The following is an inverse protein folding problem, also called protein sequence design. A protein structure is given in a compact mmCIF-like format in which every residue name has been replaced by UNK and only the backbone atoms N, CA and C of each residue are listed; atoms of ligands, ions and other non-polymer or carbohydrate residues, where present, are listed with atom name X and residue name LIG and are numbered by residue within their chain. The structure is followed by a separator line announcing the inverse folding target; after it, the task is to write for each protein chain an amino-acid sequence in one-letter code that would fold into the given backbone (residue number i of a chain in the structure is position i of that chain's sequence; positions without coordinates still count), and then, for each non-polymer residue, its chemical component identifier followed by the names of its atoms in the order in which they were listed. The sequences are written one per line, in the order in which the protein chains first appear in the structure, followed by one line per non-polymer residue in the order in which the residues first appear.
data_IF_149646403798
#
_entry.id   IF_149646403798
#
_cell.length_a   1.000
_cell.length_b   1.000
_cell.length_c   1.000
_cell.angle_alpha   90.00
_cell.angle_beta   90.00
_cell.angle_gamma   90.00
#
_symmetry.space_group_name_H-M   'P 1'
#
loop_
_entity.id
_entity.type
_entity.pdbx_description
1 polymer ?
#
# COMPACT_ATOMS: atom_id res chain seq x y z
N UNK A 1 -13.26 -3.77 -8.22
CA UNK A 1 -12.75 -2.68 -7.76
C UNK A 1 -11.22 -2.10 -8.83
N UNK A 2 -10.91 -2.38 -9.41
CA UNK A 2 -9.40 -2.45 -10.73
C UNK A 2 -9.80 -2.01 -11.66
N UNK A 3 -9.25 -1.11 -12.28
CA UNK A 3 -9.31 -0.69 -13.93
C UNK A 3 -9.59 -1.86 -14.69
N UNK A 4 -8.71 -2.82 -15.00
CA UNK A 4 -8.73 -4.27 -15.20
C UNK A 4 -9.98 -5.07 -15.25
N UNK A 5 -10.51 -4.66 -14.00
CA UNK A 5 -11.95 -5.88 -13.64
C UNK A 5 -10.83 -7.08 -13.61
N UNK A 6 -9.86 -7.42 -12.98
CA UNK A 6 -9.41 -8.72 -12.40
C UNK A 6 -8.34 -8.45 -11.53
N UNK A 7 -8.16 -9.88 -10.73
CA UNK A 7 -7.46 -9.46 -9.59
C UNK A 7 -5.89 -9.95 -9.91
N UNK A 8 -5.77 -10.65 -11.22
CA UNK A 8 -4.55 -10.61 -11.64
C UNK A 8 -4.02 -9.76 -12.84
N UNK A 9 -2.82 -10.17 -13.65
CA UNK A 9 -2.54 -9.22 -14.28
C UNK A 9 -2.32 -7.61 -14.32
N UNK A 10 -1.89 -6.96 -13.06
CA UNK A 10 -1.81 -5.52 -12.92
C UNK A 10 -3.32 -4.63 -13.14
N UNK A 11 -3.11 -3.81 -13.26
CA UNK A 11 -4.55 -2.61 -13.19
C UNK A 11 -4.15 -1.90 -11.99
N UNK A 12 -5.15 -0.93 -11.78
CA UNK A 12 -5.00 0.00 -10.76
C UNK A 12 -5.91 0.11 -9.95
N UNK A 13 -6.31 0.48 -8.45
CA UNK A 13 -7.45 0.97 -7.61
C UNK A 13 -8.16 1.97 -7.92
N UNK A 14 -9.53 1.96 -8.49
CA UNK A 14 -9.78 3.09 -9.06
C UNK A 14 -10.57 4.14 -8.11
N UNK A 15 -10.20 5.44 -8.24
CA UNK A 15 -10.86 6.18 -7.16
C UNK A 15 -12.06 6.22 -6.57
N UNK A 16 -12.90 5.97 -7.65
CA UNK A 16 -13.92 6.07 -7.44
C UNK A 16 -14.51 4.85 -5.77
N UNK A 17 -13.64 3.59 -6.05
CA UNK A 17 -13.53 2.84 -4.82
C UNK A 17 -12.12 2.56 -3.59
N UNK A 18 -11.76 3.90 -3.47
CA UNK A 18 -11.21 4.34 -2.23
C UNK A 18 -11.96 3.67 -0.72
N UNK A 19 -12.90 4.01 -0.68
CA UNK A 19 -13.43 3.78 0.75
C UNK A 19 -13.95 2.46 0.50
N UNK A 20 -14.69 1.45 -0.54
CA UNK A 20 -14.81 0.79 -0.60
C UNK A 20 -13.87 -0.94 -0.27
N UNK A 21 -11.99 0.10 -1.04
CA UNK A 21 -11.33 -0.63 -0.86
C UNK A 21 -10.57 -0.32 1.04
N UNK A 22 -10.56 0.83 1.14
CA UNK A 22 -10.54 0.94 2.83
C UNK A 22 -11.54 0.48 3.84
N UNK A 23 -12.07 0.09 3.54
CA UNK A 23 -13.12 -0.82 4.48
C UNK A 23 -13.15 -1.84 4.51
N UNK A 24 -12.73 -2.95 3.50
CA UNK A 24 -12.12 -3.99 3.11
C UNK A 24 -10.92 -4.13 3.40
N UNK A 25 -9.99 -3.37 4.02
CA UNK A 25 -8.79 -3.51 4.75
C UNK A 25 -9.04 -3.16 6.26
N UNK A 26 -9.93 -2.54 6.74
CA UNK A 26 -10.61 -2.63 7.77
C UNK A 26 -11.33 -3.33 8.57
N UNK A 27 -12.29 -4.13 7.81
CA UNK A 27 -12.76 -5.61 7.98
C UNK A 27 -12.14 -6.54 8.23
N UNK A 28 -11.10 -6.70 7.50
CA UNK A 28 -10.26 -7.40 7.40
C UNK A 28 -9.08 -7.71 8.92
N UNK A 29 -8.56 -5.93 9.24
CA UNK A 29 -8.03 -6.09 10.88
C UNK A 29 -9.10 -5.91 11.79
N UNK A 30 -10.07 -6.04 11.66
CA UNK A 30 -11.37 -6.55 12.65
C UNK A 30 -11.74 -7.75 12.90
N UNK A 31 -11.61 -8.72 11.87
CA UNK A 31 -11.52 -10.09 11.77
C UNK A 31 -10.54 -10.58 12.43
N UNK A 32 -9.12 -10.16 12.03
CA UNK A 32 -7.97 -10.65 13.09
C UNK A 32 -8.71 -10.23 14.25
N UNK A 33 -8.49 -9.03 15.19
CA UNK A 33 -8.68 -8.55 16.56
C UNK A 33 -9.87 -9.79 16.89
N UNK A 34 -11.20 -9.83 15.65
CA UNK A 34 -12.61 -10.75 16.84
C UNK A 34 -11.58 -12.25 17.06
N UNK A 35 -10.77 -12.60 16.19
CA UNK A 35 -10.26 -13.83 16.14
C UNK A 35 -8.64 -13.88 17.46
N UNK A 36 -8.72 -12.74 18.36
CA UNK A 36 -7.85 -12.90 18.52
C UNK A 36 -6.25 -12.97 18.63
N UNK A 37 -6.06 -12.17 17.01
CA UNK A 37 -4.79 -12.00 16.47
C UNK A 37 -4.92 -10.40 16.01
N UNK A 38 -5.06 -9.34 16.54
CA UNK A 38 -5.01 -8.67 16.35
C UNK A 38 -4.03 -7.62 15.55
N UNK A 39 -3.86 -7.23 14.35
CA UNK A 39 -2.75 -6.36 13.31
C UNK A 39 -1.88 -5.46 14.21
N UNK A 40 -0.87 -5.99 13.91
CA UNK A 40 0.23 -4.65 14.45
C UNK A 40 -0.07 -3.07 13.70
N UNK A 41 0.03 -3.86 12.13
CA UNK A 41 0.11 -2.63 10.74
C UNK A 41 -0.68 -3.25 10.11
N UNK A 42 -0.59 -2.72 9.01
CA UNK A 42 -1.52 -3.47 7.62
C UNK A 42 -0.92 -2.49 6.69
N UNK A 43 -0.66 -3.13 5.47
CA UNK A 43 0.12 -2.34 4.42
C UNK A 43 -1.12 -2.50 3.42
N UNK A 44 -0.84 -1.01 2.53
CA UNK A 44 -1.55 -0.59 1.40
C UNK A 44 -1.80 -1.53 0.23
N UNK A 45 -0.12 -1.86 -0.09
CA UNK A 45 -0.06 -2.93 -1.47
C UNK A 45 0.95 -3.86 -1.17
N UNK A 46 1.28 -4.58 -1.42
CA UNK A 46 2.12 -5.64 -2.12
C UNK A 46 2.92 -5.31 -3.27
N UNK A 47 3.96 -4.85 -3.32
CA UNK A 47 5.17 -4.49 -4.49
C UNK A 47 4.01 -4.01 -5.79
N UNK A 48 3.41 -2.58 -5.49
CA UNK A 48 3.02 -1.82 -6.44
C UNK A 48 3.72 -1.16 -7.86
N UNK A 49 4.78 -2.02 -8.12
CA UNK A 49 6.00 -1.91 -8.92
C UNK A 49 5.86 -2.97 -9.88
N UNK A 50 5.17 -3.92 -9.55
CA UNK A 50 5.20 -5.33 -9.85
C UNK A 50 3.97 -5.57 -10.76
N UNK A 51 4.14 -6.69 -11.85
CA UNK A 51 2.91 -6.36 -12.82
C UNK A 51 3.01 -8.47 -13.41
N UNK A 52 2.92 -9.16 -12.26
CA UNK A 52 2.77 -10.71 -12.40
C UNK A 52 1.15 -11.45 -12.77
N UNK A 53 1.13 -12.45 -13.16
CA UNK A 53 0.32 -13.36 -13.21
C UNK A 53 -0.57 -13.93 -12.02
N UNK A 54 -0.35 -13.43 -11.45
CA UNK A 54 -1.14 -13.89 -10.20
C UNK A 54 -1.62 -12.26 -9.27
N UNK A 55 -2.12 -12.53 -7.86
CA UNK A 55 -2.45 -10.67 -7.66
C UNK A 55 -1.85 -9.63 -7.25
N UNK A 56 -2.26 -9.07 -8.20
CA UNK A 56 -1.22 -7.55 -8.24
C UNK A 56 -2.52 -6.60 -8.61
N UNK A 57 -1.45 -5.43 -7.84
CA UNK A 57 -2.77 -3.92 -8.33
C UNK A 57 -1.24 -2.84 -8.46
N UNK A 58 -1.30 -2.48 -9.25
CA UNK A 58 0.00 -0.95 -9.81
C UNK A 58 -0.80 0.00 -8.84
N UNK A 59 0.42 0.77 -8.29
CA UNK A 59 0.59 2.22 -7.75
C UNK A 59 1.54 2.74 -8.08
N UNK A 60 1.31 4.46 -8.02
CA UNK A 60 2.22 4.73 -8.30
C UNK A 60 2.22 5.77 -6.62
N UNK A 61 3.41 6.26 -6.39
CA UNK A 61 3.62 7.66 -5.09
C UNK A 61 2.48 8.07 -5.06
N UNK A 62 2.64 8.90 -6.44
CA UNK A 62 1.01 10.00 -6.40
C UNK A 62 -0.42 9.23 -5.89
N UNK A 63 -0.49 8.12 -6.41
CA UNK A 63 -1.55 7.23 -5.68
C UNK A 63 -1.80 6.69 -4.45
N UNK A 64 -0.39 6.64 -3.71
CA UNK A 64 0.03 6.07 -2.38
C UNK A 64 -0.95 7.50 -1.72
N UNK A 65 -0.05 8.64 -1.90
CA UNK A 65 -0.50 10.13 -1.31
C UNK A 65 -1.84 10.49 -1.55
N UNK A 66 -2.35 10.55 -2.57
CA UNK A 66 -3.66 10.51 -2.77
C UNK A 66 -4.70 9.96 -2.03
N UNK A 67 -4.57 8.57 -1.98
CA UNK A 67 -5.39 7.54 -1.14
C UNK A 67 -5.17 7.37 0.36
N UNK A 68 -4.09 8.21 0.85
CA UNK A 68 -3.66 8.30 2.24
C UNK A 68 -4.54 9.85 2.40
N UNK A 69 -4.44 11.02 1.79
CA UNK A 69 -5.01 12.10 2.18
C UNK A 69 -6.64 12.08 2.49
N UNK A 70 -7.29 11.71 1.25
CA UNK A 70 -8.81 10.54 1.07
C UNK A 70 -9.08 9.96 2.29
N UNK A 71 -8.22 8.91 2.59
CA UNK A 71 -8.66 7.57 3.64
C UNK A 71 -7.88 7.35 4.77
N UNK A 72 -6.82 8.05 5.25
CA UNK A 72 -5.88 7.93 6.28
C UNK A 72 -6.50 8.24 7.20
N UNK A 73 -7.25 8.89 7.46
CA UNK A 73 -8.04 9.00 8.85
C UNK A 73 -8.93 7.94 9.16
N UNK A 74 -9.28 7.10 8.58
CA UNK A 74 -10.43 5.97 8.79
C UNK A 74 -9.42 4.91 9.14
N UNK A 75 -8.18 5.29 9.29
CA UNK A 75 -7.88 3.97 9.74
C UNK A 75 -6.97 3.61 11.77
N UNK A 76 -7.71 5.08 11.79
CA UNK A 76 -7.79 5.41 13.69
C UNK A 76 -6.11 5.04 14.15
N UNK A 77 -6.33 4.25 14.88
CA UNK A 77 -4.87 3.51 15.92
C UNK A 77 -4.28 2.86 14.80
N UNK A 78 -4.71 2.07 13.74
CA UNK A 78 -4.00 0.99 12.73
C UNK A 78 -2.66 1.61 12.27
N UNK A 79 -1.67 1.23 12.55
CA UNK A 79 -0.44 1.43 11.55
C UNK A 79 -0.47 0.88 10.39
N UNK A 80 0.01 2.22 9.39
CA UNK A 80 0.10 1.97 8.08
C UNK A 80 1.27 1.33 7.58
N UNK A 81 1.05 0.38 6.91
CA UNK A 81 2.83 0.79 5.79
C UNK A 81 2.42 0.54 4.18
N UNK A 82 3.60 2.04 3.67
CA UNK A 82 3.34 2.07 2.34
C UNK A 82 4.76 2.12 1.94
N UNK A 83 4.74 1.85 0.88
CA UNK A 83 5.63 1.53 -0.01
C UNK A 83 5.72 -0.13 -0.98
N UNK A 84 6.40 -0.98 -0.38
CA UNK A 84 6.38 -2.40 -0.08
C UNK A 84 7.09 -2.13 -1.51
N UNK A 85 7.98 -1.88 -2.59
CA UNK A 85 8.62 -1.62 -3.60
C UNK A 85 9.21 -2.93 -3.65
N UNK A 86 8.82 -3.68 -5.03
CA UNK A 86 10.34 -4.62 -5.02
C UNK A 86 11.35 -4.30 -5.42
N UNK A 87 12.01 -3.40 -5.02
CA UNK A 87 13.63 -2.95 -5.28
C UNK A 87 13.75 -1.84 -4.10
N UNK A 88 13.08 -1.52 -3.35
CA UNK A 88 12.50 -0.62 -1.79
C UNK A 88 12.66 0.89 -2.87
N UNK A 89 12.16 0.77 -4.02
CA UNK A 89 12.40 2.26 -4.86
C UNK A 89 11.78 3.42 -3.94
N UNK A 90 12.74 4.87 -3.59
CA UNK A 90 12.11 5.96 -3.05
C UNK A 90 10.41 6.44 -3.67
N UNK A 91 10.72 6.85 -5.38
CA UNK A 91 10.17 7.10 -5.66
C UNK A 91 8.11 6.39 -5.44
N UNK A 92 8.10 5.54 -4.80
CA UNK A 92 7.33 4.99 -4.32
C UNK A 92 6.42 5.70 -3.21
N UNK A 93 7.52 5.91 -2.39
CA UNK A 93 7.02 6.84 -0.90
C UNK A 93 7.24 8.08 -0.90
N UNK A 94 8.28 8.78 -1.68
CA UNK A 94 8.70 10.21 -1.55
C UNK A 94 7.55 11.01 -1.38
N UNK A 95 6.60 10.63 -2.84
CA UNK A 95 5.53 11.25 -3.27
C UNK A 95 4.44 12.01 -1.24
N UNK A 96 4.01 10.44 -0.54
CA UNK A 96 3.96 10.61 0.55
C UNK A 96 4.36 11.44 1.32
N UNK A 97 6.00 11.37 1.61
CA UNK A 97 6.49 11.51 3.13
C UNK A 97 6.82 12.89 2.54
N UNK A 98 6.52 13.67 1.65
CA UNK A 98 6.85 14.75 1.14
C UNK A 98 5.64 15.68 0.96
N UNK A 99 4.52 15.15 1.93
CA UNK A 99 3.42 15.57 1.99
C UNK A 99 2.61 15.18 3.07
N UNK A 100 2.70 16.32 4.10
CA UNK A 100 2.10 16.35 5.34
C UNK A 100 0.83 16.14 5.73
N UNK A 101 -0.23 16.15 4.55
CA UNK A 101 -1.95 16.08 4.88
C UNK A 101 -1.63 14.25 4.66
N UNK A 102 -0.25 13.72 4.16
CA UNK A 102 -0.39 12.43 3.73
C UNK A 102 0.80 11.56 4.69
N UNK A 103 1.70 12.24 4.82
CA UNK A 103 2.34 11.45 5.81
C UNK A 103 2.31 10.76 6.90
N UNK A 104 1.62 12.18 7.48
CA UNK A 104 0.85 11.85 9.45
C UNK A 104 -0.05 10.79 9.24
N UNK A 105 -0.39 9.73 8.44
CA UNK A 105 -1.05 8.91 8.35
C UNK A 105 0.07 7.46 8.43
N UNK A 106 1.31 7.63 8.07
CA UNK A 106 2.12 6.34 7.85
C UNK A 106 2.82 6.39 8.97
N UNK A 107 3.11 4.95 9.41
CA UNK A 107 3.69 4.72 10.65
C UNK A 107 5.38 4.23 10.00
N UNK A 108 5.29 3.06 8.96
CA UNK A 108 5.72 2.24 8.72
C UNK A 108 6.21 2.45 6.91
N UNK A 109 7.79 2.31 6.70
CA UNK A 109 7.50 2.43 5.36
C UNK A 109 8.72 0.98 4.96
N UNK A 110 7.70 0.56 3.84
CA UNK A 110 7.99 -1.11 3.70
C UNK A 110 8.72 -1.33 2.07
N UNK A 111 9.49 -2.45 2.15
CA UNK A 111 9.91 -2.55 0.68
C UNK A 111 10.71 -3.81 1.07
N UNK A 112 10.90 -4.46 -0.71
CA UNK A 112 11.53 -5.70 -0.95
C UNK A 112 12.65 -5.32 -1.15
N UNK A 113 13.75 -6.34 -1.17
CA UNK A 113 15.02 -6.37 -2.20
C UNK A 113 15.43 -7.35 -3.35
N UNK A 114 13.88 -7.44 -4.23
CA UNK A 114 14.02 -8.63 -5.35
C UNK A 114 14.74 -7.80 -6.24
N UNK A 115 14.34 -6.59 -6.60
CA UNK A 115 14.95 -5.87 -7.85
C UNK A 115 16.42 -4.56 -7.33
N UNK A 116 16.68 -4.63 -6.13
CA UNK A 116 18.29 -3.95 -6.12
C UNK A 116 19.37 -4.95 -6.53
N UNK A 117 19.52 -4.44 -7.23
CA UNK A 117 21.07 -5.40 -8.02
C UNK A 117 22.40 -4.47 -6.40
N UNK A 118 22.20 -5.49 -5.51
CA UNK A 118 23.29 -4.94 -4.73
C UNK A 118 24.72 -4.57 -5.53
N UNK A 119 24.86 -3.25 -5.04
CA UNK A 119 26.26 -3.08 -5.85
C UNK A 119 27.43 -3.51 -4.43
N UNK A 120 27.74 -5.16 -4.25
CA UNK A 120 28.56 -5.60 -3.57
C UNK A 120 30.09 -5.39 -4.37
N UNK A 121 30.42 -4.26 -4.53
CA UNK A 121 31.89 -4.35 -4.58
C UNK A 121 32.38 -4.71 -4.08
N UNK A 122 33.56 -6.05 -4.51
CA UNK A 122 34.29 -6.72 -3.33
C UNK A 122 35.00 -6.30 -2.56
#
# INVERSE_FOLDING_TARGET
MKSNNSLINGGRLLPAHYSAYTSHLLDFSKYMQTNSASLYAISIQNEPDWKPDYESCEWSGDEFKNYLKSQGSKFGSLNIIVGESLGFNPKLTDPVLNDSDASKYVAIVGGTYMAQRRNRTP
#
